data_IF_546709820258
#
_entry.id   IF_546709820258
#
_cell.length_a   1.000
_cell.length_b   1.000
_cell.length_c   1.000
_cell.angle_alpha   90.00
_cell.angle_beta   90.00
_cell.angle_gamma   90.00
#
_symmetry.space_group_name_H-M   'P 1'
#
loop_
_entity.id
_entity.type
_entity.pdbx_description
1 polymer ?
#
# COMPACT_ATOMS: atom_id res chain seq x y z
N UNK A 1 20.11 6.88 10.28
CA UNK A 1 19.48 8.07 9.41
C UNK A 1 18.66 7.18 8.29
N UNK A 2 17.69 7.55 7.71
CA UNK A 2 16.34 6.51 6.61
C UNK A 2 17.25 6.54 5.57
N UNK A 3 17.51 5.73 4.71
CA UNK A 3 18.30 5.60 3.48
C UNK A 3 16.96 5.95 2.31
N UNK A 4 17.44 6.85 1.55
CA UNK A 4 16.46 7.59 0.18
C UNK A 4 15.63 6.60 -0.43
N UNK A 5 15.98 5.33 -0.67
CA UNK A 5 15.29 3.97 -0.74
C UNK A 5 14.05 4.17 0.15
N UNK A 6 14.39 3.82 1.46
CA UNK A 6 13.19 3.82 2.39
C UNK A 6 12.21 4.73 2.21
N UNK A 7 12.27 6.59 2.00
CA UNK A 7 11.61 7.11 1.83
C UNK A 7 10.91 7.27 0.41
N UNK A 8 10.87 6.84 -0.14
CA UNK A 8 10.58 6.14 -1.38
C UNK A 8 9.70 5.17 -1.29
N UNK A 9 9.96 4.14 -0.64
CA UNK A 9 9.11 3.13 -0.37
C UNK A 9 7.92 3.66 0.81
N UNK A 10 8.23 4.27 1.62
CA UNK A 10 7.26 5.05 2.74
C UNK A 10 5.94 5.86 2.06
N UNK A 11 6.62 6.44 0.64
CA UNK A 11 5.64 7.49 0.49
C UNK A 11 4.68 6.60 -1.00
N UNK A 12 5.17 5.92 -1.28
CA UNK A 12 4.47 4.46 -1.92
C UNK A 12 3.58 3.92 -1.57
N UNK A 13 4.03 3.48 -0.03
CA UNK A 13 2.82 2.74 1.16
C UNK A 13 1.77 3.47 1.56
N UNK A 14 2.09 5.19 1.81
CA UNK A 14 1.28 6.11 1.93
C UNK A 14 0.36 6.26 0.86
N UNK A 15 0.86 6.26 -0.27
CA UNK A 15 -0.10 6.61 -1.38
C UNK A 15 -1.15 5.48 -2.04
N UNK A 16 -0.53 4.31 -1.65
CA UNK A 16 -1.16 2.79 -1.80
C UNK A 16 -2.68 2.58 -0.86
N UNK A 17 -2.22 3.36 0.63
CA UNK A 17 -2.76 3.13 1.38
C UNK A 17 -4.17 4.35 1.25
N UNK A 18 -4.06 5.45 0.56
CA UNK A 18 -5.33 6.03 0.38
C UNK A 18 -5.67 5.64 -1.12
N UNK A 19 -5.29 5.04 -1.85
CA UNK A 19 -5.86 4.30 -3.16
C UNK A 19 -7.17 3.45 -2.62
N UNK A 20 -6.06 2.41 -2.14
CA UNK A 20 -7.07 1.25 -1.10
C UNK A 20 -8.15 1.59 -0.46
N UNK A 21 -8.44 2.87 0.64
CA UNK A 21 -9.36 3.32 1.23
C UNK A 21 -10.51 3.86 0.43
N UNK A 22 -9.68 4.61 -0.25
CA UNK A 22 -10.89 5.33 -1.57
C UNK A 22 -11.71 4.07 -2.46
N UNK A 23 -10.98 3.40 -2.65
CA UNK A 23 -11.75 1.96 -3.41
C UNK A 23 -12.45 1.23 -2.73
N UNK A 24 -12.05 0.98 -1.18
CA UNK A 24 -13.21 0.50 -0.43
C UNK A 24 -14.18 1.05 0.34
N UNK A 25 -14.17 2.32 0.11
CA UNK A 25 -15.26 3.27 0.08
C UNK A 25 -16.33 3.53 -1.27
N UNK A 26 -15.64 3.18 -2.25
CA UNK A 26 -16.61 3.11 -3.57
C UNK A 26 -17.16 2.38 -3.55
N UNK A 27 -16.55 0.93 -3.60
CA UNK A 27 -16.97 -0.24 -3.72
C UNK A 27 -16.98 -1.42 -2.54
N UNK A 28 -17.07 -1.22 -1.44
CA UNK A 28 -16.49 -1.92 -0.66
C UNK A 28 -15.61 -2.83 -0.23
N UNK A 29 -15.41 -3.68 1.25
CA UNK A 29 -13.70 -3.87 1.48
C UNK A 29 -13.08 -5.33 0.34
N UNK A 30 -14.31 -6.01 -0.32
CA UNK A 30 -14.19 -7.75 -0.56
C UNK A 30 -13.95 -7.26 -2.06
N UNK A 31 -14.21 -6.13 -2.56
CA UNK A 31 -14.69 -5.71 -4.11
C UNK A 31 -12.91 -6.42 -4.06
N UNK A 32 -12.63 -7.08 -5.75
CA UNK A 32 -11.46 -7.36 -6.43
C UNK A 32 -9.99 -6.60 -6.27
N UNK A 33 -10.74 -5.26 -6.69
CA UNK A 33 -10.04 -3.92 -6.94
C UNK A 33 -9.13 -3.44 -5.41
N UNK A 34 -10.26 -4.22 -4.26
CA UNK A 34 -9.70 -3.68 -3.04
C UNK A 34 -8.04 -4.30 -2.19
N UNK A 35 -9.02 -5.59 -2.39
CA UNK A 35 -8.17 -6.74 -2.65
C UNK A 35 -6.76 -7.15 -3.33
N UNK A 36 -6.67 -6.99 -4.36
CA UNK A 36 -5.73 -6.75 -4.88
C UNK A 36 -4.69 -5.27 -4.46
N UNK A 37 -5.42 -4.30 -4.06
CA UNK A 37 -4.76 -3.09 -3.73
C UNK A 37 -3.65 -3.16 -1.78
N UNK A 38 -4.36 -4.23 -1.34
CA UNK A 38 -4.27 -4.50 -0.10
C UNK A 38 -3.25 -5.71 -0.28
N UNK A 39 -2.99 -6.42 -1.59
CA UNK A 39 -2.36 -7.35 -1.54
C UNK A 39 -0.75 -6.39 -2.20
N UNK A 40 -1.26 -5.62 -3.02
CA UNK A 40 0.05 -4.65 -3.40
C UNK A 40 0.76 -3.71 -2.36
N UNK A 41 0.25 -3.77 -1.26
CA UNK A 41 0.79 -2.33 0.38
C UNK A 41 1.08 -3.64 0.87
N UNK A 42 0.88 -4.89 0.86
CA UNK A 42 1.49 -5.43 1.34
C UNK A 42 2.74 -6.31 1.10
N UNK A 43 2.83 -6.37 -0.22
CA UNK A 43 4.13 -6.41 -1.06
C UNK A 43 5.00 -5.03 -0.48
N UNK A 44 4.75 -3.74 -0.49
CA UNK A 44 5.46 -2.58 -0.06
C UNK A 44 6.15 -1.92 1.49
N UNK A 45 4.77 -2.83 2.10
CA UNK A 45 5.42 -3.33 3.77
C UNK A 45 6.23 -4.24 4.05
N UNK A 46 6.44 -5.43 3.16
CA UNK A 46 7.02 -6.06 3.29
C UNK A 46 8.78 -5.94 2.86
N UNK A 47 8.59 -5.19 1.41
CA UNK A 47 9.89 -4.39 1.28
C UNK A 47 10.37 -3.25 2.38
N UNK A 48 9.71 -2.62 2.65
CA UNK A 48 9.79 -1.76 3.77
C UNK A 48 10.67 -2.04 5.13
N UNK A 49 9.95 -3.45 5.50
CA UNK A 49 10.32 -3.90 6.87
C UNK A 49 11.84 -5.09 6.50
N UNK A 50 11.99 -5.26 5.11
CA UNK A 50 12.82 -6.52 4.90
C UNK A 50 12.72 -7.48 5.18
N UNK A 51 11.22 -7.87 5.30
CA UNK A 51 10.93 -9.27 4.82
C UNK A 51 10.58 -10.11 3.72
#
# INVERSE_FOLDING_TARGET
MKNMHQDILLTQIKLKKRIMYMRANLFGRTHSSVVTCSQELDTLLNKYQGI
#
